data_IF_561738535526
#
_entry.id   IF_561738535526
#
_cell.length_a   1.000
_cell.length_b   1.000
_cell.length_c   1.000
_cell.angle_alpha   90.00
_cell.angle_beta   90.00
_cell.angle_gamma   90.00
#
_symmetry.space_group_name_H-M   'P 1'
#
loop_
_entity.id
_entity.type
_entity.pdbx_description
1 polymer ?
#
# COMPACT_ATOMS: atom_id res chain seq x y z
N UNK A 1 9.75 8.89 9.46
CA UNK A 1 9.66 8.13 9.30
C UNK A 1 8.08 7.80 9.72
N UNK A 2 7.22 7.05 8.79
CA UNK A 2 5.71 6.77 9.35
C UNK A 2 5.55 5.88 9.98
N UNK A 3 4.97 5.99 11.13
CA UNK A 3 4.32 4.76 12.35
C UNK A 3 3.96 3.59 11.47
N UNK A 4 4.77 2.02 12.58
CA UNK A 4 4.25 1.19 11.90
C UNK A 4 2.85 0.95 12.47
N UNK A 5 2.12 1.93 13.20
CA UNK A 5 0.74 1.52 13.61
C UNK A 5 -0.10 2.44 12.12
N UNK A 6 0.12 3.59 12.22
CA UNK A 6 -0.39 4.03 10.60
C UNK A 6 -0.31 3.65 9.80
N UNK A 7 0.60 3.03 9.31
CA UNK A 7 1.22 2.18 7.84
C UNK A 7 -0.17 0.96 7.91
N UNK A 8 -0.13 -0.18 9.29
CA UNK A 8 -1.27 -1.08 9.46
C UNK A 8 -2.36 -0.59 9.08
N UNK A 9 -3.01 0.52 10.00
CA UNK A 9 -3.93 1.32 10.09
C UNK A 9 -4.89 1.98 8.58
N UNK A 10 -3.25 1.92 7.48
CA UNK A 10 -3.95 2.85 6.50
C UNK A 10 -3.87 1.98 5.03
N UNK A 11 -3.69 0.54 5.46
CA UNK A 11 -3.33 -0.91 4.37
C UNK A 11 -5.09 -0.73 3.45
N UNK A 12 -5.52 -1.41 4.55
CA UNK A 12 -6.69 -1.58 4.00
C UNK A 12 -7.98 -0.22 3.14
N UNK A 13 -7.87 0.94 3.40
CA UNK A 13 -8.20 1.71 2.79
C UNK A 13 -7.44 1.95 1.18
N UNK A 14 -6.43 2.28 1.28
CA UNK A 14 -5.13 2.17 0.47
C UNK A 14 -5.54 1.05 -0.51
N UNK A 15 -5.49 -0.09 -0.30
CA UNK A 15 -6.04 -1.25 -1.18
C UNK A 15 -7.46 -0.84 -1.53
N UNK A 16 -8.30 -0.45 -1.27
CA UNK A 16 -9.68 -0.77 -1.73
C UNK A 16 -9.52 0.82 -2.42
N UNK A 17 -8.88 2.00 -2.42
CA UNK A 17 -8.74 2.86 -3.24
C UNK A 17 -8.32 2.63 -4.37
N UNK A 18 -7.14 1.20 -4.40
CA UNK A 18 -6.69 1.18 -5.97
C UNK A 18 -7.55 0.12 -6.63
N UNK A 19 -8.49 -1.05 -5.77
CA UNK A 19 -9.14 -1.56 -6.54
C UNK A 19 -10.62 -1.17 -6.76
N UNK A 20 -11.22 0.33 -6.25
CA UNK A 20 -12.09 0.75 -6.91
C UNK A 20 -12.21 1.52 -8.51
N UNK A 21 -10.94 1.73 -8.79
CA UNK A 21 -10.53 2.04 -9.92
C UNK A 21 -10.38 0.85 -11.21
N UNK A 22 -9.44 0.32 -10.88
CA UNK A 22 -9.39 -1.60 -11.54
C UNK A 22 -8.99 -2.52 -10.92
N UNK A 23 -9.37 -3.27 -11.25
CA UNK A 23 -9.12 -5.17 -10.61
C UNK A 23 -7.35 -5.16 -10.55
N UNK A 24 -6.70 -5.71 -9.94
CA UNK A 24 -5.21 -5.80 -9.39
C UNK A 24 -4.77 -6.71 -8.97
N UNK A 25 -3.13 -7.37 -8.95
CA UNK A 25 -3.14 -7.99 -8.32
C UNK A 25 -2.05 -7.86 -7.38
N UNK A 26 -2.26 -8.41 -5.88
CA UNK A 26 -1.24 -8.12 -4.50
C UNK A 26 0.50 -7.44 -5.13
N UNK A 27 1.10 -8.05 -5.59
CA UNK A 27 2.40 -7.41 -6.33
C UNK A 27 2.46 -5.93 -6.95
N UNK A 28 1.62 -5.90 -8.15
CA UNK A 28 1.45 -4.54 -8.62
C UNK A 28 0.56 -3.20 -7.73
N UNK A 29 -0.36 -3.74 -6.69
CA UNK A 29 -0.39 -2.98 -5.62
C UNK A 29 0.65 -2.54 -4.34
N UNK A 30 1.77 -3.86 -4.10
CA UNK A 30 2.49 -3.03 -3.71
C UNK A 30 3.36 -2.25 -4.27
N UNK A 31 3.62 -2.51 -5.45
CA UNK A 31 4.18 -1.67 -6.33
C UNK A 31 4.17 0.14 -6.65
N UNK A 32 2.86 -0.15 -6.96
CA UNK A 32 1.87 1.20 -6.93
C UNK A 32 2.13 1.84 -5.78
N UNK A 33 1.57 1.21 -4.32
CA UNK A 33 1.91 2.36 -3.64
C UNK A 33 3.40 2.55 -2.79
N UNK A 34 4.21 1.71 -3.14
CA UNK A 34 5.62 2.07 -3.80
C UNK A 34 5.94 3.40 -4.55
N UNK A 35 5.09 3.34 -5.89
CA UNK A 35 5.64 4.63 -6.43
C UNK A 35 5.00 5.97 -6.12
N UNK A 36 3.79 5.59 -5.73
CA UNK A 36 2.53 7.20 -5.24
C UNK A 36 3.53 7.57 -4.07
N UNK A 37 3.64 6.49 -3.05
CA UNK A 37 4.37 7.22 -1.77
C UNK A 37 5.63 7.81 -1.70
N UNK A 38 6.26 7.51 -2.99
CA UNK A 38 7.64 7.92 -3.11
C UNK A 38 9.13 7.06 -2.12
N UNK A 39 8.65 5.63 -1.78
CA UNK A 39 8.94 4.60 -1.05
C UNK A 39 8.96 4.76 0.67
N UNK A 40 8.41 5.95 1.13
CA UNK A 40 7.67 6.35 2.30
C UNK A 40 6.82 5.48 3.34
N UNK A 41 5.61 5.03 1.67
CA UNK A 41 4.79 3.64 2.48
C UNK A 41 5.79 2.63 1.78
N UNK A 42 6.46 1.45 2.79
CA UNK A 42 7.13 0.54 2.98
C UNK A 42 6.58 -0.83 3.69
N UNK A 43 5.54 -1.67 2.91
CA UNK A 43 5.14 -2.64 3.81
C UNK A 43 5.96 -3.98 3.75
N UNK A 44 6.93 -4.78 4.59
CA UNK A 44 7.25 -5.54 5.06
C UNK A 44 6.90 -6.76 4.66
N UNK A 45 8.26 -7.41 3.84
CA UNK A 45 7.81 -8.58 2.70
C UNK A 45 6.97 -9.74 3.52
N UNK A 46 6.55 -9.70 5.11
CA UNK A 46 5.55 -10.63 5.27
C UNK A 46 4.03 -9.58 5.82
N UNK A 47 3.66 -8.67 4.43
CA UNK A 47 2.79 -7.99 4.49
C UNK A 47 1.91 -8.52 3.43
#
# INVERSE_FOLDING_TARGET
MISKTLVAASTKPIILSILIRDEDYGYKIIQRVKEISGGTLEWSDNM
#
